data_IF_064016405912
#
_entry.id   IF_064016405912
#
_cell.length_a   1.000
_cell.length_b   1.000
_cell.length_c   1.000
_cell.angle_alpha   90.00
_cell.angle_beta   90.00
_cell.angle_gamma   90.00
#
_symmetry.space_group_name_H-M   'P 1'
#
loop_
_entity.id
_entity.type
_entity.pdbx_description
1 polymer ?
#
# COMPACT_ATOMS: atom_id res chain seq x y z
N UNK A 1 -25.15 4.85 -24.09
CA UNK A 1 -24.74 4.31 -22.96
C UNK A 1 -24.83 5.34 -21.81
N UNK A 2 -25.69 5.65 -20.71
CA UNK A 2 -25.88 6.42 -19.95
C UNK A 2 -24.60 7.06 -19.15
N UNK A 3 -23.84 7.82 -19.56
CA UNK A 3 -22.47 8.15 -18.45
C UNK A 3 -23.09 8.79 -17.19
N UNK A 4 -23.05 8.04 -16.21
CA UNK A 4 -23.32 8.23 -14.80
C UNK A 4 -22.27 8.79 -14.49
N UNK A 5 -22.47 10.67 -14.32
CA UNK A 5 -21.96 11.31 -14.04
C UNK A 5 -22.19 11.85 -12.34
N UNK A 6 -21.04 10.61 -11.73
CA UNK A 6 -20.72 11.38 -10.57
C UNK A 6 -20.57 12.57 -10.01
N UNK A 7 -21.14 12.94 -8.74
CA UNK A 7 -20.37 14.63 -8.46
C UNK A 7 -19.35 14.52 -8.10
N UNK A 8 -18.56 15.48 -8.59
CA UNK A 8 -17.09 15.88 -8.09
C UNK A 8 -17.35 16.15 -6.37
N UNK A 9 -16.06 14.82 -6.02
CA UNK A 9 -16.16 14.63 -4.54
C UNK A 9 -15.28 16.41 -4.12
N UNK A 10 -15.74 16.91 -2.95
CA UNK A 10 -15.39 17.98 -2.84
C UNK A 10 -14.51 17.27 -1.09
N UNK A 11 -13.25 18.41 -1.63
CA UNK A 11 -12.53 18.88 0.28
C UNK A 11 -13.22 19.88 0.82
N UNK A 12 -13.63 19.48 2.19
CA UNK A 12 -14.01 20.93 2.96
C UNK A 12 -12.96 20.78 4.45
N UNK A 13 -11.94 21.90 4.52
CA UNK A 13 -11.10 22.45 5.58
C UNK A 13 -12.57 23.23 6.20
N UNK A 14 -12.23 22.84 7.15
CA UNK A 14 -13.17 23.84 8.66
C UNK A 14 -12.30 24.70 9.28
N UNK A 15 -11.05 24.59 9.22
CA UNK A 15 -10.55 25.83 9.33
C UNK A 15 -10.40 27.03 8.58
N UNK A 16 -10.76 27.75 9.73
CA UNK A 16 -11.19 29.86 9.11
C UNK A 16 -9.60 29.72 7.92
N UNK A 17 -9.86 30.28 6.96
CA UNK A 17 -9.17 30.26 6.02
C UNK A 17 -8.89 29.51 4.83
N UNK A 18 -9.56 28.30 4.84
CA UNK A 18 -9.05 27.39 3.99
C UNK A 18 -10.24 26.97 2.92
N UNK A 19 -10.13 27.04 2.05
CA UNK A 19 -11.17 26.57 1.15
C UNK A 19 -11.74 25.60 0.91
N UNK A 20 -12.55 25.22 -0.08
CA UNK A 20 -12.49 24.10 -0.45
C UNK A 20 -11.83 23.55 -1.62
N UNK A 21 -11.20 22.19 -1.63
CA UNK A 21 -11.20 22.06 -3.02
C UNK A 21 -11.73 20.94 -3.78
N UNK A 22 -11.67 20.84 -5.17
CA UNK A 22 -12.39 19.73 -5.77
C UNK A 22 -11.21 18.90 -6.27
N UNK A 23 -11.77 17.60 -6.44
CA UNK A 23 -10.56 16.22 -6.87
C UNK A 23 -11.11 15.83 -7.79
N UNK A 24 -10.37 15.72 -8.45
CA UNK A 24 -9.64 14.95 -9.46
C UNK A 24 -9.52 13.83 -9.68
N UNK A 25 -10.05 13.12 -11.12
CA UNK A 25 -9.91 11.74 -10.88
C UNK A 25 -8.98 11.90 -11.84
N UNK A 26 -8.17 10.99 -10.61
CA UNK A 26 -6.88 10.31 -11.15
C UNK A 26 -7.24 9.28 -12.06
N UNK A 27 -6.39 8.91 -13.47
CA UNK A 27 -6.11 7.68 -14.25
C UNK A 27 -4.77 7.34 -13.65
N UNK A 28 -5.02 5.95 -13.27
CA UNK A 28 -3.86 5.25 -12.73
C UNK A 28 -3.26 4.67 -14.07
N UNK A 29 -1.96 4.60 -14.51
CA UNK A 29 -1.59 3.45 -15.69
C UNK A 29 -1.50 4.16 -16.99
N UNK A 30 -1.59 5.49 -17.33
CA UNK A 30 -1.23 6.16 -18.28
C UNK A 30 -0.37 6.94 -18.79
N UNK A 31 0.90 7.08 -17.58
CA UNK A 31 2.34 7.85 -17.57
C UNK A 31 3.20 7.58 -16.72
N UNK A 32 3.26 8.62 -15.41
CA UNK A 32 3.60 9.02 -14.20
C UNK A 32 3.14 8.24 -13.48
N UNK A 33 1.82 7.53 -13.04
CA UNK A 33 1.00 7.22 -11.91
C UNK A 33 0.40 5.79 -12.08
N UNK A 34 1.86 5.17 -12.26
CA UNK A 34 2.18 3.61 -12.11
C UNK A 34 1.69 3.00 -10.46
N UNK A 35 2.14 1.51 -10.93
CA UNK A 35 2.18 0.90 -9.45
C UNK A 35 3.19 1.52 -8.98
N UNK A 36 4.06 2.00 -9.01
CA UNK A 36 5.07 2.72 -7.60
C UNK A 36 5.24 3.80 -7.76
N UNK A 37 4.24 4.71 -8.22
CA UNK A 37 3.67 6.05 -7.64
C UNK A 37 2.59 5.33 -6.46
N UNK A 38 1.69 4.45 -6.63
CA UNK A 38 0.50 4.17 -5.84
C UNK A 38 1.44 3.62 -4.69
N UNK A 39 2.30 2.81 -5.02
CA UNK A 39 3.18 2.08 -3.89
C UNK A 39 3.52 3.21 -2.60
N UNK A 40 4.06 4.35 -3.23
CA UNK A 40 5.00 5.61 -2.78
C UNK A 40 4.01 6.12 -1.87
N UNK A 41 2.74 6.42 -2.60
CA UNK A 41 1.52 7.21 -2.00
C UNK A 41 1.16 6.39 -0.47
N UNK A 42 1.11 5.22 -0.70
CA UNK A 42 0.36 4.34 0.65
C UNK A 42 1.34 4.26 1.14
N UNK A 43 2.96 3.94 1.20
CA UNK A 43 3.68 4.10 2.14
C UNK A 43 3.74 5.75 2.79
N UNK A 44 3.95 6.93 2.21
CA UNK A 44 3.67 8.10 2.27
C UNK A 44 2.42 8.60 3.49
N UNK A 45 1.58 8.09 2.64
CA UNK A 45 -0.06 8.45 3.43
C UNK A 45 -0.81 6.94 3.93
N UNK A 46 -0.50 6.29 4.84
CA UNK A 46 -1.18 4.86 4.87
C UNK A 46 -2.69 4.84 5.42
N UNK A 47 -3.08 5.92 5.78
CA UNK A 47 -4.73 6.57 6.27
C UNK A 47 -5.07 6.12 4.79
N UNK A 48 -4.57 6.28 3.41
CA UNK A 48 -5.13 6.35 2.91
C UNK A 48 -5.88 4.52 2.08
N UNK A 49 -5.65 3.64 3.00
CA UNK A 49 -5.71 1.97 2.79
C UNK A 49 -6.92 2.03 4.14
N UNK A 50 -8.16 2.00 3.54
CA UNK A 50 -9.40 1.88 4.64
C UNK A 50 -9.32 0.51 5.08
N UNK A 51 -8.10 0.11 6.71
CA UNK A 51 -7.83 -0.78 7.22
C UNK A 51 -9.25 -1.02 8.09
N UNK A 52 -9.40 0.12 8.66
CA UNK A 52 -10.92 0.02 9.50
C UNK A 52 -12.03 -0.14 8.65
N UNK A 53 -12.30 0.02 7.51
CA UNK A 53 -13.33 -0.88 7.10
C UNK A 53 -13.08 -2.41 6.60
N UNK A 54 -11.80 -2.95 6.50
CA UNK A 54 -11.65 -4.13 6.16
C UNK A 54 -11.72 -5.52 7.39
N UNK A 55 -10.93 -4.56 8.32
CA UNK A 55 -10.63 -5.17 9.69
C UNK A 55 -10.44 -4.16 10.96
N UNK A 56 -11.79 -4.24 11.47
CA UNK A 56 -11.47 -2.62 12.46
C UNK A 56 -11.00 -3.22 13.93
N UNK A 57 -10.40 -4.18 13.80
CA UNK A 57 -9.38 -4.70 15.11
C UNK A 57 -7.96 -4.26 14.55
N UNK A 58 -7.76 -4.34 13.37
CA UNK A 58 -6.49 -2.89 12.76
C UNK A 58 -5.86 -1.99 13.43
N UNK A 59 -5.48 -1.27 14.19
CA UNK A 59 -5.48 0.27 14.28
C UNK A 59 -4.10 0.94 12.94
N UNK A 60 -3.92 2.11 13.49
CA UNK A 60 -2.98 2.69 12.99
C UNK A 60 -2.07 1.89 12.16
N UNK A 61 -1.56 2.14 10.57
CA UNK A 61 -0.63 1.24 10.20
C UNK A 61 0.74 2.23 10.12
N UNK A 62 2.07 1.82 10.59
CA UNK A 62 3.25 2.40 10.77
C UNK A 62 4.18 1.97 9.49
N UNK A 63 4.33 2.79 8.88
CA UNK A 63 5.25 2.21 7.59
C UNK A 63 6.39 1.72 7.74
N UNK A 64 6.51 0.49 7.40
CA UNK A 64 8.50 -0.38 7.77
C UNK A 64 9.27 -0.17 6.67
N UNK A 65 8.87 -0.77 5.30
CA UNK A 65 9.39 -0.08 4.42
C UNK A 65 9.18 -0.98 2.70
N UNK A 66 9.46 -0.47 2.05
CA UNK A 66 8.82 -0.83 0.36
C UNK A 66 9.77 -1.68 0.04
N UNK A 67 9.36 -2.62 -0.54
CA UNK A 67 10.36 -3.28 -1.64
C UNK A 67 10.81 -4.20 -1.07
N UNK A 68 10.69 -5.05 -0.19
CA UNK A 68 10.85 -5.90 0.58
C UNK A 68 11.48 -7.00 0.09
N UNK A 69 12.29 -7.81 0.07
CA UNK A 69 13.01 -8.92 -0.61
C UNK A 69 12.36 -10.45 0.02
N UNK A 70 12.02 -11.36 -1.39
CA UNK A 70 11.62 -12.26 -0.75
C UNK A 70 12.32 -13.22 -1.27
N UNK A 71 12.30 -14.66 -0.75
CA UNK A 71 12.45 -15.96 -2.39
C UNK A 71 11.18 -15.95 -2.99
N UNK A 72 10.45 -15.30 -3.21
CA UNK A 72 9.75 -15.20 -4.19
C UNK A 72 8.80 -14.26 -5.12
N UNK A 73 9.83 -12.70 -4.89
CA UNK A 73 9.95 -11.52 -5.07
C UNK A 73 9.98 -10.39 -4.05
N UNK A 74 9.42 -9.37 -4.36
CA UNK A 74 9.21 -7.97 -3.41
C UNK A 74 7.74 -7.95 -3.31
N UNK A 75 8.03 -7.47 -1.67
CA UNK A 75 6.77 -7.22 -1.10
C UNK A 75 6.67 -5.61 -1.45
N UNK A 76 5.51 -5.01 -2.07
CA UNK A 76 5.60 -3.45 -2.20
C UNK A 76 5.56 -3.02 -0.92
N UNK A 77 4.25 -2.84 0.04
CA UNK A 77 4.49 -2.17 1.14
C UNK A 77 4.70 -3.44 2.50
N UNK A 78 5.59 -3.33 3.50
CA UNK A 78 5.19 -3.80 4.76
C UNK A 78 5.09 -2.64 5.85
N UNK A 79 4.09 -3.26 6.23
CA UNK A 79 3.45 -1.89 7.42
C UNK A 79 3.36 -2.78 9.30
N UNK A 80 2.91 -2.00 10.43
CA UNK A 80 3.03 -3.10 11.34
C UNK A 80 2.36 -2.22 11.81
N UNK A 81 1.46 -2.78 13.25
CA UNK A 81 0.09 -2.28 13.92
C UNK A 81 1.03 -1.85 15.15
N UNK A 82 0.82 -1.01 16.16
CA UNK A 82 1.33 -0.63 17.40
C UNK A 82 0.98 -1.82 18.46
N UNK A 83 0.04 -3.03 17.45
CA UNK A 83 -0.41 -4.10 18.33
C UNK A 83 0.74 -5.32 18.37
N UNK A 84 1.77 -4.53 17.05
CA UNK A 84 2.74 -5.90 16.22
C UNK A 84 2.12 -6.91 15.19
N UNK A 85 0.94 -6.15 15.19
CA UNK A 85 0.46 -6.93 13.29
C UNK A 85 0.87 -6.52 12.16
N UNK A 86 1.53 -7.90 11.32
CA UNK A 86 1.81 -7.58 10.01
C UNK A 86 1.37 -7.13 9.03
N UNK A 87 1.11 -6.00 8.45
CA UNK A 87 0.25 -6.27 7.45
C UNK A 87 1.21 -6.03 5.86
N UNK A 88 0.56 -6.65 5.01
CA UNK A 88 1.68 -6.48 3.38
C UNK A 88 0.50 -5.71 3.02
N UNK A 89 0.72 -4.91 1.79
CA UNK A 89 0.30 -4.34 0.67
C UNK A 89 0.76 -4.80 -0.47
N UNK A 90 0.31 -5.33 -1.48
CA UNK A 90 0.58 -5.81 -3.07
C UNK A 90 -0.27 -4.85 -3.71
N UNK A 91 0.58 -3.91 -4.53
CA UNK A 91 -0.30 -3.07 -5.70
C UNK A 91 -0.35 -3.55 -6.88
N UNK A 92 -1.37 -3.55 -7.84
CA UNK A 92 -1.29 -3.57 -9.11
C UNK A 92 -2.50 -3.33 -9.70
N UNK A 93 -2.30 -2.47 -10.44
CA UNK A 93 -3.00 -1.93 -11.35
C UNK A 93 -4.08 -3.04 -12.25
N UNK A 94 -5.37 -2.75 -12.10
CA UNK A 94 -6.45 -3.31 -12.63
C UNK A 94 -6.35 -3.48 -14.35
N UNK A 95 -5.75 -4.66 -14.80
CA UNK A 95 -5.95 -4.38 -15.98
C UNK A 95 -6.80 -5.91 -16.74
N UNK A 96 -6.82 -7.09 -15.93
CA UNK A 96 -8.04 -7.92 -16.17
C UNK A 96 -7.97 -8.93 -15.34
N UNK A 97 -9.00 -9.75 -15.26
CA UNK A 97 -9.02 -10.88 -13.99
C UNK A 97 -8.31 -11.99 -13.77
N UNK A 98 -7.03 -12.08 -14.78
CA UNK A 98 -6.00 -13.18 -14.26
C UNK A 98 -5.17 -12.53 -13.18
N UNK A 99 -4.74 -11.00 -13.11
CA UNK A 99 -4.25 -10.51 -12.06
C UNK A 99 -4.83 -10.73 -11.13
N UNK A 100 -5.88 -10.56 -11.16
CA UNK A 100 -6.32 -10.63 -9.40
C UNK A 100 -5.96 -11.98 -8.90
N UNK A 101 -6.39 -13.28 -9.38
CA UNK A 101 -5.76 -14.48 -8.87
C UNK A 101 -3.87 -14.51 -8.97
N UNK A 102 -3.06 -14.21 -9.55
CA UNK A 102 -1.66 -13.65 -9.12
C UNK A 102 -1.23 -13.13 -8.50
N UNK A 103 -2.22 -11.69 -7.91
CA UNK A 103 -1.78 -11.13 -6.85
C UNK A 103 -2.04 -11.48 -5.40
N UNK A 104 -3.40 -12.66 -5.46
CA UNK A 104 -3.84 -13.33 -4.50
C UNK A 104 -2.68 -14.29 -3.98
N UNK A 105 -2.21 -15.25 -4.93
CA UNK A 105 -1.06 -16.19 -4.80
C UNK A 105 0.40 -15.30 -4.28
N UNK A 106 0.75 -15.01 -4.29
CA UNK A 106 1.90 -13.58 -4.60
C UNK A 106 2.12 -13.00 -2.71
N UNK A 107 0.67 -12.79 -2.46
CA UNK A 107 0.01 -12.36 -1.26
C UNK A 107 0.55 -13.50 -0.20
N UNK A 108 -0.14 -14.41 -0.71
CA UNK A 108 0.02 -15.52 0.34
C UNK A 108 1.62 -15.90 0.50
N UNK A 109 2.01 -16.19 -0.58
CA UNK A 109 3.67 -16.95 -0.62
C UNK A 109 4.22 -15.52 -0.18
N UNK A 110 3.97 -14.54 -0.38
CA UNK A 110 4.93 -13.57 0.93
C UNK A 110 4.41 -13.81 2.27
N UNK A 111 2.72 -13.78 2.46
CA UNK A 111 2.86 -14.17 4.37
C UNK A 111 3.06 -15.30 4.72
N UNK A 112 3.26 -16.05 3.96
CA UNK A 112 4.02 -17.61 4.16
C UNK A 112 5.42 -17.52 4.75
N UNK A 113 5.89 -16.67 4.13
CA UNK A 113 7.31 -16.80 4.28
C UNK A 113 7.70 -15.35 5.14
N UNK A 114 6.18 -14.44 5.44
CA UNK A 114 6.80 -13.79 6.78
C UNK A 114 6.02 -14.61 8.25
N UNK A 115 5.55 -15.45 8.34
CA UNK A 115 5.03 -15.99 9.12
C UNK A 115 6.23 -17.45 9.30
N UNK A 116 7.31 -17.67 8.43
CA UNK A 116 8.03 -18.34 8.70
C UNK A 116 9.44 -17.99 9.84
N UNK A 117 9.19 -16.86 9.97
CA UNK A 117 10.08 -15.93 10.67
C UNK A 117 10.25 -15.56 11.92
N UNK A 118 11.08 -15.70 12.59
CA UNK A 118 11.09 -14.98 13.75
C UNK A 118 11.20 -12.79 13.60
N UNK A 119 11.07 -12.55 14.81
CA UNK A 119 11.56 -11.12 14.97
C UNK A 119 12.49 -10.75 14.66
N UNK A 120 13.32 -11.52 15.17
CA UNK A 120 15.25 -11.23 14.53
C UNK A 120 15.30 -11.69 13.16
N UNK A 121 14.91 -12.34 12.78
CA UNK A 121 14.52 -12.74 10.83
C UNK A 121 14.05 -11.70 10.13
N UNK A 122 13.29 -10.82 10.78
CA UNK A 122 11.97 -10.38 9.92
C UNK A 122 12.98 -8.79 10.22
N UNK A 123 13.58 -8.26 10.83
CA UNK A 123 14.52 -6.85 11.77
C UNK A 123 15.08 -7.14 10.90
N UNK A 124 16.36 -8.61 10.84
CA UNK A 124 17.31 -8.21 9.82
C UNK A 124 17.04 -7.88 8.30
N UNK A 125 16.18 -8.94 7.75
CA UNK A 125 15.50 -8.31 6.58
C UNK A 125 15.05 -7.11 6.31
N UNK A 126 14.29 -6.55 6.89
CA UNK A 126 14.26 -4.93 6.54
C UNK A 126 15.43 -3.73 6.84
N UNK A 127 16.36 -4.37 7.80
CA UNK A 127 17.81 -3.69 7.48
C UNK A 127 18.70 -3.61 6.55
N UNK A 128 18.50 -5.05 6.04
CA UNK A 128 19.47 -5.53 4.97
C UNK A 128 18.36 -4.39 4.02
N UNK A 129 17.31 -4.30 3.17
CA UNK A 129 16.52 -3.88 2.41
C UNK A 129 17.00 -2.24 2.24
N UNK A 130 16.72 -2.12 3.77
CA UNK A 130 17.56 -0.20 3.81
C UNK A 130 18.56 0.06 3.53
N UNK A 131 19.67 -0.86 3.72
CA UNK A 131 21.09 -0.34 3.31
C UNK A 131 22.01 -0.39 2.47
N UNK A 132 20.78 -1.63 1.32
CA UNK A 132 21.08 -1.43 0.17
C UNK A 132 20.34 -0.25 -0.95
N UNK A 133 18.91 0.24 -0.13
CA UNK A 133 18.95 1.76 -0.79
C UNK A 133 19.42 2.89 -0.47
N UNK A 134 20.47 2.76 0.66
CA UNK A 134 20.84 4.45 0.59
C UNK A 134 22.67 3.67 0.25
N UNK A 135 22.69 3.13 -0.15
CA UNK A 135 23.91 2.60 -1.46
C UNK A 135 23.65 2.93 -2.94
N UNK A 136 22.81 3.41 -3.44
CA UNK A 136 22.19 3.73 -4.75
C UNK A 136 21.94 5.23 -4.63
#
# INVERSE_FOLDING_TARGET
MTSHSYSTPLVVHDAPGQGTAALERIRLGGGLKDENWLQTKLHEFPSCLPIDEIEPALDVLIPVCMELATPHGYIDNLFLTPSGDIVLVEVKLWRNPEMRRKVVAQALDYAAWLFSMDYEGLNRAVLDNKSVKTSS
#
